data_IF_706484377133
#
_entry.id   IF_706484377133
#
_cell.length_a   1.000
_cell.length_b   1.000
_cell.length_c   1.000
_cell.angle_alpha   90.00
_cell.angle_beta   90.00
_cell.angle_gamma   90.00
#
_symmetry.space_group_name_H-M   'P 1'
#
loop_
_entity.id
_entity.type
_entity.pdbx_description
1 polymer ?
#
# COMPACT_ATOMS: atom_id res chain seq x y z
N UNK A 1 -13.01 -13.00 1.14
CA UNK A 1 -13.00 -11.70 2.00
C UNK A 1 -11.93 -12.26 2.75
N UNK A 2 -10.32 -12.13 1.76
CA UNK A 2 -9.26 -11.90 2.69
C UNK A 2 -8.67 -10.34 2.53
N UNK A 3 -9.17 -9.28 2.02
CA UNK A 3 -8.35 -8.28 1.97
C UNK A 3 -9.67 -6.99 1.67
N UNK A 4 -9.33 -5.83 2.20
CA UNK A 4 -9.94 -4.98 2.10
C UNK A 4 -9.07 -4.36 0.74
N UNK A 5 -10.14 -3.01 0.39
CA UNK A 5 -9.48 -2.56 -1.20
C UNK A 5 -10.10 -0.66 -1.01
N UNK A 6 -8.95 0.14 -1.63
CA UNK A 6 -9.06 0.89 -2.03
C UNK A 6 -8.27 1.67 -2.86
N UNK A 7 -9.04 2.84 -3.38
CA UNK A 7 -7.79 3.44 -4.53
C UNK A 7 -7.59 4.80 -4.31
N UNK A 8 -6.55 5.38 -4.67
CA UNK A 8 -5.88 6.49 -4.29
C UNK A 8 -5.85 7.37 -5.81
N UNK A 9 -6.42 8.93 -5.94
CA UNK A 9 -6.48 9.17 -7.26
C UNK A 9 -5.20 10.34 -7.17
N UNK A 10 -4.33 10.03 -7.72
CA UNK A 10 -3.14 11.38 -7.72
C UNK A 10 -3.35 12.70 -8.57
N UNK A 11 -2.22 13.66 -8.61
CA UNK A 11 -2.34 14.96 -9.32
C UNK A 11 -1.80 14.59 -10.00
N UNK A 12 -2.26 15.33 -11.54
CA UNK A 12 -1.38 14.36 -13.00
C UNK A 12 0.06 15.38 -12.66
N UNK A 13 1.15 15.91 -11.98
CA UNK A 13 2.05 16.14 -12.19
C UNK A 13 2.50 15.14 -10.96
N UNK A 14 2.02 14.49 -9.98
CA UNK A 14 2.48 13.57 -9.42
C UNK A 14 2.24 11.83 -10.35
N UNK A 15 1.32 12.19 -10.71
CA UNK A 15 1.04 11.02 -11.72
C UNK A 15 2.27 10.40 -12.72
N UNK A 16 2.92 11.81 -12.78
CA UNK A 16 3.70 11.28 -14.77
C UNK A 16 5.27 10.90 -14.08
N UNK A 17 5.40 10.95 -12.63
CA UNK A 17 6.61 10.57 -11.83
C UNK A 17 6.50 9.01 -11.62
N UNK A 18 5.44 8.46 -11.23
CA UNK A 18 4.88 7.07 -11.51
C UNK A 18 6.10 6.22 -12.58
N UNK A 19 6.66 4.96 -12.19
CA UNK A 19 7.11 3.99 -13.21
C UNK A 19 6.04 3.14 -13.89
N UNK A 20 6.22 3.20 -14.95
CA UNK A 20 5.15 2.78 -15.98
C UNK A 20 5.14 1.09 -15.66
N UNK A 21 5.73 0.37 -15.58
CA UNK A 21 6.21 -0.74 -15.26
C UNK A 21 6.15 -1.92 -14.39
N UNK A 22 6.36 -1.37 -13.04
CA UNK A 22 6.18 -1.40 -11.86
C UNK A 22 5.37 -1.12 -10.66
N UNK A 23 5.83 -1.87 -9.69
CA UNK A 23 4.54 -1.77 -8.50
C UNK A 23 5.38 -0.87 -7.08
N UNK A 24 4.76 0.22 -6.53
CA UNK A 24 5.76 1.59 -5.78
C UNK A 24 5.61 0.16 -4.03
N UNK A 25 6.42 0.20 -3.73
CA UNK A 25 6.39 -0.53 -1.95
C UNK A 25 6.16 0.41 -1.11
N UNK A 26 6.03 0.67 0.06
CA UNK A 26 5.48 1.11 1.06
C UNK A 26 6.61 3.01 1.43
N UNK A 27 7.45 2.50 1.48
CA UNK A 27 8.37 3.48 1.11
C UNK A 27 8.01 4.30 -0.18
N UNK A 28 8.01 3.78 -1.06
CA UNK A 28 7.96 4.66 -2.72
C UNK A 28 7.00 5.68 -2.63
N UNK A 29 5.85 4.81 -2.30
CA UNK A 29 4.20 6.22 -2.48
C UNK A 29 4.29 7.08 -1.59
N UNK A 30 4.62 6.08 -0.09
CA UNK A 30 4.52 7.42 1.27
C UNK A 30 6.13 8.78 0.45
N UNK A 31 6.86 8.66 -0.39
CA UNK A 31 8.05 9.57 -1.06
C UNK A 31 7.61 10.50 -1.66
N UNK A 32 6.24 9.63 -2.43
CA UNK A 32 5.34 10.75 -3.53
C UNK A 32 4.35 11.19 -2.89
N UNK A 33 4.13 11.08 -2.13
CA UNK A 33 3.07 12.06 -0.91
C UNK A 33 2.05 11.24 -0.65
N UNK A 34 1.31 10.00 -0.66
CA UNK A 34 0.71 9.12 -0.22
C UNK A 34 0.10 8.82 0.92
N UNK A 35 -0.53 9.40 1.85
CA UNK A 35 -0.54 9.43 3.05
C UNK A 35 -2.00 7.93 3.02
N UNK A 36 -1.56 7.30 3.99
CA UNK A 36 -2.46 6.18 4.59
C UNK A 36 -1.67 5.46 6.05
N UNK A 37 -3.01 4.49 6.37
CA UNK A 37 -2.58 3.64 7.43
C UNK A 37 -1.62 2.70 7.18
N UNK A 38 -0.88 2.10 8.09
CA UNK A 38 0.02 1.06 7.59
C UNK A 38 -0.98 -0.17 7.19
N UNK A 39 0.31 -0.78 6.84
CA UNK A 39 -0.42 -2.27 5.58
C UNK A 39 -1.13 -2.07 4.57
N UNK A 40 -1.28 -0.82 3.66
CA UNK A 40 -1.12 -0.89 2.51
C UNK A 40 -0.49 -1.16 1.29
N UNK A 41 -0.88 -2.12 0.54
CA UNK A 41 0.42 -2.35 -0.58
C UNK A 41 -0.41 -2.28 -1.90
N UNK A 42 0.39 -1.54 -2.76
CA UNK A 42 -0.13 -1.22 -4.23
C UNK A 42 0.45 -2.49 -4.51
N UNK A 43 -0.93 -2.94 -5.32
CA UNK A 43 -1.11 -4.13 -5.77
C UNK A 43 -1.40 -4.37 -7.28
N UNK A 44 -1.16 -3.27 -7.41
CA UNK A 44 -2.14 -3.37 -9.66
C UNK A 44 -1.57 -2.01 -9.98
N UNK A 45 -1.30 -2.18 -11.29
CA UNK A 45 -1.20 -0.77 -11.90
C UNK A 45 -3.01 -0.52 -12.94
N UNK A 46 -3.05 0.46 -12.37
CA UNK A 46 -4.47 0.21 -13.57
C UNK A 46 -4.10 1.54 -15.04
N UNK A 47 -3.40 0.75 -15.94
CA UNK A 47 -3.24 0.85 -16.80
C UNK A 47 -4.12 1.96 -18.02
N UNK A 48 -5.53 1.97 -17.70
CA UNK A 48 -6.50 3.14 -18.70
C UNK A 48 -5.98 4.21 -17.79
N UNK A 49 -6.16 4.67 -16.31
CA UNK A 49 -5.82 5.77 -15.79
C UNK A 49 -4.58 5.67 -14.68
N UNK A 50 -3.84 5.77 -15.08
CA UNK A 50 -2.18 5.75 -14.58
C UNK A 50 -2.10 6.40 -12.81
N UNK A 51 -3.04 7.55 -13.15
CA UNK A 51 -3.08 8.57 -11.91
C UNK A 51 -3.93 7.62 -10.87
N UNK A 52 -4.58 6.78 -11.21
CA UNK A 52 -5.17 6.02 -9.97
C UNK A 52 -3.91 5.02 -9.22
N UNK A 53 -4.11 4.83 -8.19
CA UNK A 53 -2.82 4.22 -7.10
C UNK A 53 -4.22 3.38 -6.68
N UNK A 54 -3.76 1.71 -6.93
CA UNK A 54 -4.79 0.48 -6.40
C UNK A 54 -3.83 -0.25 -5.08
N UNK A 55 -4.39 -0.23 -4.18
CA UNK A 55 -4.01 -0.84 -2.71
C UNK A 55 -4.90 -1.68 -2.16
N UNK A 56 -4.39 -2.55 -1.47
CA UNK A 56 -5.61 -3.97 -0.69
C UNK A 56 -4.30 -4.31 0.50
N UNK A 57 -5.16 -4.25 1.54
CA UNK A 57 -4.42 -4.86 2.29
C UNK A 57 -5.46 -5.91 3.16
N UNK A 58 -4.82 -6.81 4.33
CA UNK A 58 -5.13 -7.64 5.18
C UNK A 58 -6.51 -7.47 6.23
N UNK A 59 -7.10 -7.65 6.12
CA UNK A 59 -8.48 -7.56 6.99
C UNK A 59 -7.92 -7.52 8.89
N UNK A 60 -7.43 -8.54 9.44
CA UNK A 60 -6.78 -8.59 10.03
C UNK A 60 -5.24 -8.03 10.67
N UNK A 61 -4.87 -7.54 9.92
CA UNK A 61 -4.14 -6.61 9.55
C UNK A 61 -3.56 -6.18 10.99
N UNK A 62 -4.07 -5.63 12.01
CA UNK A 62 -3.96 -4.75 13.33
C UNK A 62 -3.36 -6.38 14.20
N UNK A 63 -4.08 -7.13 14.00
CA UNK A 63 -4.65 -8.30 15.11
C UNK A 63 -3.23 -9.26 14.43
N UNK A 64 -2.71 -9.36 13.28
CA UNK A 64 -1.35 -9.91 12.89
C UNK A 64 0.03 -9.23 13.57
N UNK A 65 -0.03 -7.93 13.45
CA UNK A 65 0.45 -7.01 14.05
C UNK A 65 1.26 -7.24 15.25
N UNK A 66 0.00 -7.67 16.24
CA UNK A 66 -0.36 -7.65 18.06
C UNK A 66 0.59 -8.99 18.00
N UNK A 67 0.12 -10.24 17.49
CA UNK A 67 0.34 -11.09 17.41
C UNK A 67 1.84 -11.72 17.12
N UNK A 68 2.23 -10.67 15.81
CA UNK A 68 3.79 -10.88 15.54
C UNK A 68 5.28 -10.18 16.82
N UNK A 69 4.63 -9.24 16.96
CA UNK A 69 5.27 -8.34 18.12
C UNK A 69 5.32 -9.32 19.53
N UNK A 70 3.86 -9.63 19.95
CA UNK A 70 4.19 -10.94 20.78
C UNK A 70 5.08 -11.99 20.95
N UNK A 71 4.56 -12.74 19.68
CA UNK A 71 5.60 -13.95 19.70
C UNK A 71 7.19 -13.09 19.28
N UNK A 72 7.68 -12.34 18.77
CA UNK A 72 8.89 -11.99 19.07
C UNK A 72 9.24 -11.02 20.07
N UNK A 73 8.68 -10.38 21.47
CA UNK A 73 8.86 -10.69 22.35
C UNK A 73 9.02 -11.51 23.05
N UNK A 74 8.33 -12.77 23.15
CA UNK A 74 8.44 -13.89 24.03
C UNK A 74 9.63 -15.16 23.23
N UNK A 75 10.04 -15.03 22.18
CA UNK A 75 10.89 -15.66 21.51
C UNK A 75 12.54 -15.21 21.86
N UNK A 76 12.27 -14.22 22.67
CA UNK A 76 13.70 -13.19 23.37
C UNK A 76 14.09 -13.79 24.91
#
# INVERSE_FOLDING_TARGET
DTFEYRHVVLPPDTAKLLPKNRLLSENEWRAIGVQQSRGWVHYAIHRPEPHIMLFRRTLNYQQQQQENHAHNVLAK
#
